data_IF_011693169059
#
_entry.id   IF_011693169059
#
_cell.length_a   1.000
_cell.length_b   1.000
_cell.length_c   1.000
_cell.angle_alpha   90.00
_cell.angle_beta   90.00
_cell.angle_gamma   90.00
#
_symmetry.space_group_name_H-M   'P 1'
#
loop_
_entity.id
_entity.type
_entity.pdbx_description
1 polymer ?
#
# COMPACT_ATOMS: atom_id res chain seq x y z
N UNK A 1 16.05 -36.57 -1.13
CA UNK A 1 16.90 -35.44 -1.45
C UNK A 1 16.06 -34.87 -2.55
N UNK A 2 15.11 -33.84 -2.53
CA UNK A 2 14.05 -32.95 -3.88
C UNK A 2 15.29 -31.79 -3.60
N UNK A 3 15.50 -31.57 -4.98
CA UNK A 3 16.12 -30.14 -5.57
C UNK A 3 14.62 -29.36 -5.97
N UNK A 4 14.13 -28.66 -4.53
CA UNK A 4 13.15 -27.33 -5.40
C UNK A 4 14.21 -26.65 -6.56
N UNK A 5 13.56 -26.51 -7.22
CA UNK A 5 14.45 -25.57 -8.59
C UNK A 5 13.31 -24.69 -8.52
N UNK A 6 13.41 -24.20 -7.86
CA UNK A 6 12.69 -22.62 -7.81
C UNK A 6 13.74 -21.64 -8.62
N UNK A 7 12.15 -21.47 -9.86
CA UNK A 7 12.68 -20.56 -11.05
C UNK A 7 12.82 -19.44 -10.18
N UNK A 8 13.78 -18.81 -10.46
CA UNK A 8 13.69 -17.22 -9.94
C UNK A 8 13.71 -16.41 -11.28
N UNK A 9 12.45 -15.82 -11.59
CA UNK A 9 11.85 -14.89 -12.72
C UNK A 9 13.14 -14.14 -12.74
N UNK A 10 13.97 -13.53 -13.88
CA UNK A 10 15.15 -12.33 -13.81
C UNK A 10 13.91 -11.07 -13.57
N UNK A 11 14.75 -10.39 -12.19
CA UNK A 11 14.03 -9.47 -11.93
C UNK A 11 13.84 -8.10 -13.23
N UNK A 12 14.38 -8.48 -14.07
CA UNK A 12 14.17 -7.26 -15.71
C UNK A 12 12.51 -7.50 -16.34
N UNK A 13 12.01 -8.79 -15.84
CA UNK A 13 10.56 -9.08 -16.40
C UNK A 13 9.27 -8.20 -15.38
N UNK A 14 9.95 -8.23 -14.26
CA UNK A 14 9.02 -8.01 -13.51
C UNK A 14 8.53 -6.81 -13.29
N UNK A 15 9.26 -5.72 -13.15
CA UNK A 15 9.40 -4.21 -13.74
C UNK A 15 8.63 -3.93 -14.53
N UNK A 16 8.89 -4.44 -15.66
CA UNK A 16 7.95 -3.92 -16.94
C UNK A 16 6.20 -4.45 -16.60
N UNK A 17 6.14 -5.58 -15.97
CA UNK A 17 4.98 -6.22 -15.69
C UNK A 17 4.79 -5.04 -14.76
N UNK A 18 4.76 -4.99 -13.38
CA UNK A 18 4.36 -4.05 -12.63
C UNK A 18 4.29 -2.64 -13.03
N UNK A 19 5.10 -2.13 -13.92
CA UNK A 19 5.02 -1.21 -14.71
C UNK A 19 3.49 -0.54 -15.42
N UNK A 20 3.39 -2.08 -16.38
CA UNK A 20 2.06 -2.13 -17.09
C UNK A 20 0.62 -2.13 -16.19
N UNK A 21 0.76 -2.73 -15.02
CA UNK A 21 -0.17 -3.09 -14.00
C UNK A 21 -0.31 -2.06 -13.39
N UNK A 22 0.57 -1.18 -12.90
CA UNK A 22 -0.20 -0.19 -12.31
C UNK A 22 -0.06 1.41 -13.22
N UNK A 23 0.15 1.43 -14.44
CA UNK A 23 -0.54 2.24 -15.25
C UNK A 23 -1.93 1.68 -15.50
N UNK A 24 -2.39 0.64 -16.06
CA UNK A 24 -3.87 0.26 -16.56
C UNK A 24 -4.66 0.32 -15.09
N UNK A 25 -4.22 -0.05 -13.99
CA UNK A 25 -4.91 0.24 -12.68
C UNK A 25 -5.21 1.69 -12.16
N UNK A 26 -4.16 2.84 -12.46
CA UNK A 26 -4.27 4.46 -12.64
C UNK A 26 -5.36 4.57 -13.87
N UNK A 27 -5.18 4.32 -14.66
CA UNK A 27 -5.75 5.13 -16.01
C UNK A 27 -7.60 4.35 -15.60
N UNK A 28 -7.25 3.03 -15.12
CA UNK A 28 -9.19 2.54 -14.85
C UNK A 28 -9.85 3.50 -13.88
N UNK A 29 -9.10 3.17 -12.46
CA UNK A 29 -9.54 4.14 -11.43
C UNK A 29 -9.81 5.91 -11.38
N UNK A 30 -8.91 6.45 -12.22
CA UNK A 30 -9.03 7.95 -12.73
C UNK A 30 -10.08 7.72 -13.63
N UNK A 31 -10.12 6.84 -14.56
CA UNK A 31 -11.26 7.32 -15.74
C UNK A 31 -12.65 6.94 -15.22
N UNK A 32 -12.69 6.16 -14.55
CA UNK A 32 -14.19 5.63 -13.86
C UNK A 32 -14.96 7.10 -12.60
N UNK A 33 -13.60 7.31 -11.68
CA UNK A 33 -13.90 8.43 -10.71
C UNK A 33 -14.01 9.62 -11.78
N UNK A 34 -13.31 9.99 -12.16
CA UNK A 34 -13.39 11.76 -13.22
C UNK A 34 -13.81 11.35 -14.16
N UNK A 35 -13.41 10.70 -14.93
CA UNK A 35 -14.43 10.70 -16.23
C UNK A 35 -15.42 10.40 -16.05
N UNK A 36 -16.27 9.19 -15.77
CA UNK A 36 -17.99 8.85 -15.47
C UNK A 36 -18.48 9.60 -14.29
N UNK A 37 -17.72 9.28 -12.87
CA UNK A 37 -18.40 9.70 -12.14
C UNK A 37 -18.79 11.33 -12.26
N UNK A 38 -17.62 11.52 -11.56
CA UNK A 38 -17.44 13.14 -11.85
C UNK A 38 -17.60 13.73 -12.78
N UNK A 39 -17.48 13.41 -13.73
CA UNK A 39 -18.24 14.01 -15.28
C UNK A 39 -19.75 14.14 -15.26
N UNK A 40 -20.35 12.86 -14.99
CA UNK A 40 -21.31 12.29 -14.80
C UNK A 40 -22.41 13.43 -14.09
N UNK A 41 -21.44 13.86 -12.85
CA UNK A 41 -21.85 14.95 -11.40
C UNK A 41 -22.38 15.92 -12.05
N UNK A 42 -20.90 16.73 -12.44
CA UNK A 42 -20.61 17.89 -13.22
C UNK A 42 -22.08 18.33 -14.38
N UNK A 43 -22.25 17.05 -14.80
CA UNK A 43 -23.10 17.49 -15.97
C UNK A 43 -24.54 17.33 -15.28
N UNK A 44 -24.68 17.61 -13.77
CA UNK A 44 -26.17 17.33 -13.09
C UNK A 44 -26.34 18.01 -12.19
N UNK A 45 -24.94 18.75 -11.28
CA UNK A 45 -25.30 18.74 -10.37
C UNK A 45 -23.76 20.06 -9.94
N UNK A 46 -23.66 20.65 -8.68
CA UNK A 46 -22.73 21.88 -8.60
C UNK A 46 -21.56 21.05 -8.62
N UNK A 47 -20.04 21.98 -8.74
CA UNK A 47 -19.04 21.73 -9.20
C UNK A 47 -18.85 21.19 -7.24
N UNK A 48 -18.75 22.00 -6.51
CA UNK A 48 -18.42 21.58 -5.36
C UNK A 48 -18.71 20.46 -5.32
N UNK A 49 -20.23 20.03 -4.76
CA UNK A 49 -20.45 18.61 -4.34
C UNK A 49 -20.22 18.09 -5.35
N UNK A 50 -19.88 17.71 -6.39
CA UNK A 50 -19.74 17.04 -7.50
C UNK A 50 -17.67 16.44 -6.87
N UNK A 51 -17.26 16.98 -7.03
CA UNK A 51 -15.78 17.09 -6.43
C UNK A 51 -15.72 16.39 -5.35
N UNK A 52 -16.89 16.86 -3.90
CA UNK A 52 -16.24 16.37 -2.92
C UNK A 52 -17.02 14.78 -2.75
N UNK A 53 -18.23 14.05 -3.39
CA UNK A 53 -19.06 13.17 -3.52
C UNK A 53 -18.22 12.23 -4.09
N UNK A 54 -17.58 12.40 -5.26
CA UNK A 54 -16.61 11.68 -6.16
C UNK A 54 -15.80 11.15 -5.28
N UNK A 55 -14.65 12.42 -4.60
CA UNK A 55 -13.39 12.18 -3.83
C UNK A 55 -13.81 11.23 -2.53
N UNK A 56 -15.12 11.30 -1.81
CA UNK A 56 -15.33 10.60 -0.70
C UNK A 56 -15.78 9.01 -1.58
N UNK A 57 -16.75 8.93 -2.39
CA UNK A 57 -16.38 7.39 -2.84
C UNK A 57 -15.48 6.93 -3.28
N UNK A 58 -14.44 7.73 -3.86
CA UNK A 58 -12.97 7.10 -3.86
C UNK A 58 -12.47 6.48 -2.72
N UNK A 59 -12.50 7.21 -1.60
CA UNK A 59 -11.79 7.34 -0.08
C UNK A 59 -12.80 5.96 0.35
N UNK A 60 -13.85 5.80 -0.15
CA UNK A 60 -14.75 4.68 0.69
C UNK A 60 -14.02 3.35 -0.38
N UNK A 61 -13.81 3.08 -1.51
CA UNK A 61 -13.56 2.38 -2.29
C UNK A 61 -12.41 1.92 -1.89
N UNK A 62 -11.38 2.57 -1.06
CA UNK A 62 -10.42 2.08 -0.61
C UNK A 62 -10.64 1.53 0.51
N UNK A 63 -12.13 1.18 1.13
CA UNK A 63 -11.93 0.77 1.97
C UNK A 63 -11.93 -0.97 2.47
N UNK A 64 -10.49 -1.43 2.90
CA UNK A 64 -9.57 -2.71 3.14
C UNK A 64 -10.62 -3.46 4.60
N UNK A 65 -11.13 -4.70 4.43
CA UNK A 65 -11.80 -5.08 5.37
C UNK A 65 -11.14 -5.71 6.68
N UNK A 66 -9.56 -5.95 6.02
CA UNK A 66 -9.37 -6.68 6.91
C UNK A 66 -8.57 -6.13 7.98
N UNK A 67 -8.14 -4.45 7.83
CA UNK A 67 -7.46 -4.14 8.80
C UNK A 67 -8.86 -3.72 9.83
N UNK A 68 -9.58 -3.37 10.12
CA UNK A 68 -10.61 -3.85 11.20
C UNK A 68 -10.34 -4.63 12.12
N UNK A 69 -9.78 -6.02 11.81
CA UNK A 69 -10.01 -6.93 12.90
C UNK A 69 -8.39 -6.56 13.74
N UNK A 70 -7.63 -5.22 13.58
CA UNK A 70 -6.62 -5.63 14.49
C UNK A 70 -7.29 -4.48 15.59
N UNK A 71 -8.24 -4.67 16.20
CA UNK A 71 -8.75 -3.21 17.01
C UNK A 71 -8.65 -2.11 16.28
N UNK A 72 -9.23 -1.02 17.93
CA UNK A 72 -8.63 0.33 17.63
C UNK A 72 -7.34 0.62 16.91
N UNK A 73 -6.16 0.28 16.78
CA UNK A 73 -4.80 0.58 15.90
C UNK A 73 -5.14 0.48 14.69
N UNK A 74 -6.32 -1.11 14.10
CA UNK A 74 -6.38 -1.11 12.45
C UNK A 74 -7.37 0.19 11.98
N UNK A 75 -8.58 0.38 12.96
CA UNK A 75 -9.23 1.15 12.56
C UNK A 75 -8.83 2.85 12.36
N UNK A 76 -7.86 3.49 13.54
CA UNK A 76 -7.00 4.40 13.43
C UNK A 76 -6.62 4.44 11.77
N UNK A 77 -5.79 3.67 11.79
CA UNK A 77 -4.99 3.48 10.58
C UNK A 77 -5.79 3.05 9.36
N UNK A 78 -7.12 2.53 9.39
CA UNK A 78 -7.84 2.76 8.07
C UNK A 78 -8.06 4.20 7.89
N UNK A 79 -8.89 4.77 9.07
CA UNK A 79 -9.48 6.16 8.89
C UNK A 79 -8.43 7.50 8.49
N UNK A 80 -7.33 6.92 8.60
CA UNK A 80 -5.92 7.78 8.23
C UNK A 80 -5.75 7.59 6.94
N UNK A 81 -5.85 6.01 6.24
CA UNK A 81 -5.46 5.83 4.81
C UNK A 81 -6.68 6.51 3.78
N UNK A 82 -8.15 6.06 4.48
CA UNK A 82 -9.33 7.06 3.80
C UNK A 82 -9.28 8.59 3.76
N UNK A 83 -9.25 9.13 4.51
CA UNK A 83 -8.64 10.29 4.64
C UNK A 83 -7.72 11.12 3.91
N UNK A 84 -6.80 10.36 3.93
CA UNK A 84 -5.39 10.62 2.60
C UNK A 84 -6.10 10.31 1.47
N UNK A 85 -6.59 9.48 1.20
CA UNK A 85 -6.93 9.19 -0.18
C UNK A 85 -8.07 9.97 -0.69
N UNK A 86 -8.99 10.58 0.31
CA UNK A 86 -9.77 11.68 0.07
C UNK A 86 -9.36 12.72 0.29
N UNK A 87 -8.67 13.29 1.05
CA UNK A 87 -7.77 14.46 0.51
C UNK A 87 -7.01 14.70 -0.64
N UNK A 88 -6.26 13.33 -0.84
CA UNK A 88 -5.48 13.66 -2.32
C UNK A 88 -6.43 13.96 -3.52
N UNK A 89 -7.69 12.52 -3.61
CA UNK A 89 -8.77 12.83 -4.62
C UNK A 89 -9.28 14.32 -4.51
N UNK A 90 -9.27 14.94 -3.51
CA UNK A 90 -10.38 16.37 -3.41
C UNK A 90 -9.34 17.40 -4.64
N UNK A 91 -8.14 17.24 -4.39
CA UNK A 91 -6.93 17.99 -5.17
C UNK A 91 -7.46 17.68 -6.38
N UNK A 92 -7.43 16.40 -6.93
CA UNK A 92 -7.30 16.00 -8.01
C UNK A 92 -8.08 15.95 -8.88
N UNK A 93 -9.50 15.77 -8.40
CA UNK A 93 -10.82 16.22 -8.92
C UNK A 93 -10.66 17.64 -9.45
N UNK A 94 -10.54 18.47 -8.53
CA UNK A 94 -10.14 20.08 -8.53
C UNK A 94 -9.82 20.41 -9.93
N UNK A 95 -8.46 19.72 -9.73
CA UNK A 95 -7.38 19.73 -11.09
C UNK A 95 -7.98 19.30 -12.28
N UNK A 96 -8.65 18.24 -11.99
CA UNK A 96 -9.58 17.51 -13.44
C UNK A 96 -10.24 18.94 -14.20
N UNK A 97 -11.53 18.98 -12.83
CA UNK A 97 -11.69 20.11 -13.15
C UNK A 97 -11.08 21.64 -13.98
N UNK A 98 -10.33 22.22 -13.22
CA UNK A 98 -9.67 22.91 -13.74
C UNK A 98 -9.04 23.29 -15.09
N UNK A 99 -8.45 21.74 -15.47
CA UNK A 99 -7.59 21.53 -16.85
C UNK A 99 -8.65 21.43 -17.87
N UNK A 100 -10.39 21.64 -17.68
CA UNK A 100 -11.14 21.12 -18.50
C UNK A 100 -11.51 19.90 -18.76
N UNK A 101 -11.16 18.94 -17.22
CA UNK A 101 -11.20 17.58 -17.77
C UNK A 101 -10.13 16.58 -18.73
N UNK A 102 -8.91 16.62 -18.07
CA UNK A 102 -8.02 16.58 -18.73
C UNK A 102 -7.50 15.22 -17.63
N UNK A 103 -7.51 13.60 -18.16
CA UNK A 103 -7.30 12.43 -17.38
C UNK A 103 -5.57 12.49 -17.16
N UNK A 104 -4.93 13.63 -18.11
CA UNK A 104 -2.90 13.06 -17.42
C UNK A 104 -2.80 13.24 -16.60
N UNK A 105 -2.99 14.96 -15.53
CA UNK A 105 -2.61 14.80 -14.19
C UNK A 105 -2.74 14.07 -13.59
N UNK A 106 -4.47 13.59 -13.21
CA UNK A 106 -4.75 12.93 -12.32
C UNK A 106 -4.35 11.09 -12.54
N UNK A 107 -4.24 10.62 -13.77
CA UNK A 107 -3.58 9.28 -13.90
C UNK A 107 -1.65 9.37 -13.42
N UNK A 108 -0.94 10.29 -13.92
CA UNK A 108 -0.41 10.55 -13.46
C UNK A 108 0.35 10.46 -11.94
N UNK A 109 -0.08 11.27 -11.45
CA UNK A 109 -0.27 10.95 -10.18
C UNK A 109 -0.14 9.94 -9.41
N UNK A 110 -1.31 9.30 -9.89
CA UNK A 110 -2.04 8.36 -9.31
C UNK A 110 -1.01 7.06 -9.55
N UNK A 111 -0.51 7.20 -10.85
CA UNK A 111 0.53 6.33 -10.86
C UNK A 111 1.62 6.20 -10.77
N UNK A 112 2.11 7.54 -10.44
CA UNK A 112 3.24 7.73 -9.40
C UNK A 112 3.32 7.67 -8.07
N UNK A 113 2.12 7.76 -7.56
CA UNK A 113 1.67 7.47 -6.38
C UNK A 113 2.04 5.67 -6.03
N UNK A 114 2.01 4.77 -6.65
CA UNK A 114 1.59 3.49 -6.72
C UNK A 114 2.19 2.92 -7.29
N UNK A 115 3.85 3.75 -7.99
CA UNK A 115 5.02 2.82 -8.57
C UNK A 115 6.05 3.36 -7.59
N UNK A 116 6.15 4.53 -6.82
CA UNK A 116 6.99 4.59 -6.26
C UNK A 116 6.87 4.64 -4.42
N UNK A 117 5.22 4.18 -4.26
CA UNK A 117 5.24 3.46 -3.10
C UNK A 117 5.18 2.10 -2.70
N UNK A 118 5.91 1.47 -3.66
CA UNK A 118 5.94 -0.21 -3.89
C UNK A 118 7.06 0.04 -2.50
N UNK A 119 6.72 -1.02 -1.14
CA UNK A 119 7.60 -0.59 -0.14
C UNK A 119 8.83 -1.59 -0.51
N UNK A 120 9.79 -0.92 -1.02
CA UNK A 120 10.88 -1.54 -1.57
C UNK A 120 11.24 -2.83 -1.05
N UNK A 121 10.67 -3.90 -1.89
CA UNK A 121 10.70 -5.45 -1.23
C UNK A 121 11.77 -5.79 -0.75
N UNK A 122 12.18 -6.31 0.55
CA UNK A 122 12.70 -7.47 0.95
C UNK A 122 14.10 -6.47 1.32
N UNK A 123 14.62 -5.58 1.02
CA UNK A 123 15.78 -5.54 1.82
C UNK A 123 16.54 -5.40 3.16
N UNK A 124 15.16 -4.29 3.51
CA UNK A 124 15.79 -4.74 5.19
C UNK A 124 15.09 -5.72 6.39
N UNK A 125 14.59 -6.60 6.05
CA UNK A 125 13.95 -7.55 6.73
C UNK A 125 15.11 -9.11 6.90
N UNK A 126 16.00 -9.24 6.08
CA UNK A 126 16.70 -10.21 6.04
C UNK A 126 17.98 -10.12 6.82
N UNK A 127 18.28 -9.21 7.63
CA UNK A 127 19.39 -8.94 8.13
C UNK A 127 19.12 -8.49 10.02
N UNK A 128 18.77 -9.90 10.55
CA UNK A 128 18.42 -9.81 12.06
C UNK A 128 19.20 -11.65 11.81
N UNK A 129 20.15 -11.56 12.44
CA UNK A 129 21.12 -13.13 12.78
C UNK A 129 20.29 -13.57 13.85
N UNK A 130 19.91 -14.46 13.95
CA UNK A 130 19.89 -15.75 14.91
C UNK A 130 21.22 -15.26 16.25
N UNK A 131 20.93 -14.71 16.65
CA UNK A 131 21.99 -14.40 17.90
C UNK A 131 21.28 -14.30 19.08
N UNK A 132 20.57 -14.86 19.05
CA UNK A 132 19.53 -15.02 20.72
C UNK A 132 19.55 -16.10 21.08
N UNK A 133 20.96 -17.22 20.34
CA UNK A 133 20.39 -18.81 20.59
C UNK A 133 22.22 -19.25 21.21
N UNK A 134 23.16 -18.17 21.41
CA UNK A 134 24.08 -18.43 22.38
C UNK A 134 23.86 -18.55 23.88
N UNK A 135 23.41 -17.92 24.90
CA UNK A 135 23.04 -17.40 25.89
C UNK A 135 22.75 -18.40 26.91
N UNK A 136 22.33 -19.58 26.28
CA UNK A 136 21.67 -21.09 27.56
C UNK A 136 22.88 -22.24 27.67
N UNK A 137 23.89 -21.80 27.30
CA UNK A 137 25.10 -22.89 27.01
C UNK A 137 26.02 -22.61 28.34
N UNK A 138 26.31 -22.05 29.67
CA UNK A 138 27.21 -21.41 30.08
C UNK A 138 26.84 -21.68 31.51
N UNK A 139 26.49 -22.45 32.24
CA UNK A 139 26.06 -22.63 33.86
C UNK A 139 26.21 -24.21 34.15
N UNK A 140 27.18 -25.08 33.42
CA UNK A 140 27.22 -26.32 33.92
C UNK A 140 28.57 -27.18 34.01
N UNK A 141 29.26 -26.73 35.30
CA UNK A 141 30.11 -27.36 35.82
C UNK A 141 31.06 -26.56 36.92
N UNK A 142 30.84 -27.28 38.13
CA UNK A 142 31.89 -27.73 39.13
C UNK A 142 31.07 -28.44 39.99
N UNK A 143 31.98 -29.48 40.16
CA UNK A 143 31.75 -30.74 41.13
C UNK A 143 32.22 -31.25 42.06
N UNK A 144 31.96 -31.90 43.35
CA UNK A 144 32.24 -32.50 44.22
C UNK A 144 33.46 -32.34 44.91
N UNK A 145 32.90 -32.37 46.45
CA UNK A 145 34.02 -33.26 47.49
C UNK A 145 33.04 -33.16 48.77
N UNK A 146 33.27 -34.63 49.12
CA UNK A 146 32.95 -34.74 50.59
C UNK A 146 34.24 -34.63 51.72
N UNK A 147 33.47 -34.12 52.57
CA UNK A 147 34.54 -34.45 53.66
C UNK A 147 33.80 -34.56 54.95
N UNK A 148 33.91 -35.81 55.57
CA UNK A 148 33.65 -36.53 57.01
C UNK A 148 34.58 -35.51 58.06
N UNK A 149 33.59 -35.22 59.01
CA UNK A 149 34.17 -36.17 60.53
C UNK A 149 33.07 -35.77 61.18
#
# INVERSE_FOLDING_TARGET
MGREHGFILPFYIHLPVYFLSYMFISISEEGVFRGCILGGLLNRHGVTFSIIFSSLLFGLYHYSYPSLFYGLSGAIMMATYMFQSFTARLFLAYFYHKTGGSLVGPVSYHFSQMFFNIPSCGWSQRQYPLESSRSSQSSGGSSKGPHTY
#
